data_IF_754214641324
#
_entry.id   IF_754214641324
#
_cell.length_a   1.000
_cell.length_b   1.000
_cell.length_c   1.000
_cell.angle_alpha   90.00
_cell.angle_beta   90.00
_cell.angle_gamma   90.00
#
_symmetry.space_group_name_H-M   'P 1'
#
loop_
_entity.id
_entity.type
_entity.pdbx_description
1 polymer ?
2 water ?
#
# COMPACT_ATOMS: atom_id res chain seq x y z
N UNK A 7 -26.18 -2.93 18.01
CA UNK A 7 -25.80 -2.34 16.70
C UNK A 7 -25.30 -0.90 16.88
N UNK A 8 -23.99 -0.71 16.69
CA UNK A 8 -23.34 0.59 16.90
C UNK A 8 -23.62 1.54 15.74
N UNK A 9 -23.96 2.78 16.09
CA UNK A 9 -24.28 3.82 15.11
C UNK A 9 -23.41 5.05 15.32
N UNK A 10 -22.95 5.64 14.22
CA UNK A 10 -22.18 6.88 14.26
C UNK A 10 -22.81 7.89 13.29
N UNK A 11 -23.51 8.87 13.84
CA UNK A 11 -24.27 9.83 13.05
C UNK A 11 -25.40 9.10 12.32
N UNK A 12 -25.34 9.13 10.99
CA UNK A 12 -26.28 8.38 10.17
C UNK A 12 -25.67 7.07 9.67
N UNK A 13 -24.41 6.85 9.99
CA UNK A 13 -23.69 5.65 9.57
C UNK A 13 -23.92 4.51 10.55
N UNK A 14 -24.48 3.42 10.04
CA UNK A 14 -24.74 2.22 10.82
C UNK A 14 -23.66 1.20 10.52
N UNK A 15 -22.89 0.83 11.54
CA UNK A 15 -21.77 -0.10 11.38
C UNK A 15 -22.25 -1.54 11.17
N UNK A 16 -21.83 -2.13 10.04
CA UNK A 16 -22.27 -3.46 9.66
C UNK A 16 -21.15 -4.45 9.44
N UNK A 17 -20.87 -4.75 8.17
CA UNK A 17 -19.87 -5.75 7.79
C UNK A 17 -18.46 -5.40 8.25
N UNK A 18 -17.67 -6.44 8.51
CA UNK A 18 -16.28 -6.27 8.87
C UNK A 18 -15.41 -6.34 7.62
N UNK A 19 -14.81 -5.20 7.27
CA UNK A 19 -13.99 -5.04 6.08
C UNK A 19 -12.65 -5.76 6.24
N UNK A 20 -11.99 -5.51 7.37
CA UNK A 20 -10.70 -6.12 7.67
C UNK A 20 -10.35 -6.05 9.15
N UNK A 21 -9.64 -7.08 9.62
CA UNK A 21 -9.18 -7.13 11.02
C UNK A 21 -7.66 -7.20 11.07
N UNK A 22 -7.07 -6.36 11.92
CA UNK A 22 -5.63 -6.40 12.21
C UNK A 22 -5.41 -6.87 13.63
N UNK A 23 -4.16 -6.80 14.09
CA UNK A 23 -3.82 -7.20 15.46
C UNK A 23 -4.25 -6.13 16.46
N UNK A 24 -4.24 -4.87 16.03
CA UNK A 24 -4.53 -3.72 16.89
C UNK A 24 -6.03 -3.44 16.98
N UNK A 25 -6.76 -3.76 15.91
CA UNK A 25 -8.21 -3.56 15.89
C UNK A 25 -8.91 -4.04 14.64
N UNK A 26 -10.18 -3.68 14.53
CA UNK A 26 -11.03 -4.08 13.41
C UNK A 26 -11.38 -2.86 12.56
N UNK A 27 -11.80 -3.12 11.32
CA UNK A 27 -12.32 -2.07 10.44
C UNK A 27 -13.70 -2.49 9.94
N UNK A 28 -14.74 -1.80 10.44
CA UNK A 28 -16.11 -2.08 10.05
C UNK A 28 -16.62 -0.99 9.11
N UNK A 29 -17.28 -1.40 8.03
CA UNK A 29 -17.91 -0.46 7.11
C UNK A 29 -19.23 0.07 7.67
N UNK A 30 -19.35 1.40 7.68
CA UNK A 30 -20.59 2.06 8.10
C UNK A 30 -21.30 2.62 6.89
N UNK A 31 -22.63 2.64 6.95
CA UNK A 31 -23.43 3.15 5.84
C UNK A 31 -24.47 4.17 6.27
N UNK A 32 -24.42 5.35 5.65
CA UNK A 32 -25.41 6.40 5.82
C UNK A 32 -26.79 5.81 5.54
N UNK A 33 -27.73 6.00 6.45
CA UNK A 33 -29.06 5.42 6.31
C UNK A 33 -29.92 6.18 5.29
N UNK A 34 -29.65 7.47 5.14
CA UNK A 34 -30.43 8.33 4.27
C UNK A 34 -29.91 8.43 2.84
N UNK A 35 -28.59 8.58 2.68
CA UNK A 35 -28.01 8.77 1.35
C UNK A 35 -27.30 7.52 0.81
N UNK A 36 -26.97 6.59 1.70
CA UNK A 36 -26.28 5.36 1.31
C UNK A 36 -24.78 5.55 1.11
N UNK A 37 -24.25 6.69 1.56
CA UNK A 37 -22.82 6.98 1.49
C UNK A 37 -22.10 6.10 2.50
N UNK A 38 -20.96 5.55 2.08
CA UNK A 38 -20.21 4.60 2.89
C UNK A 38 -18.90 5.19 3.41
N UNK A 39 -18.56 4.82 4.65
CA UNK A 39 -17.26 5.15 5.24
C UNK A 39 -16.59 3.89 5.82
N UNK A 40 -15.29 3.98 6.08
CA UNK A 40 -14.57 2.89 6.73
C UNK A 40 -14.14 3.33 8.14
N UNK A 41 -14.63 2.60 9.14
CA UNK A 41 -14.37 2.96 10.53
C UNK A 41 -13.39 1.97 11.18
N UNK A 42 -12.20 2.46 11.52
CA UNK A 42 -11.21 1.67 12.23
C UNK A 42 -11.44 1.77 13.73
N UNK A 43 -11.84 0.64 14.33
CA UNK A 43 -12.13 0.58 15.75
C UNK A 43 -10.92 0.04 16.50
N UNK A 44 -10.38 0.86 17.41
CA UNK A 44 -9.18 0.51 18.17
C UNK A 44 -9.47 0.44 19.66
N UNK A 45 -9.51 -0.78 20.19
CA UNK A 45 -9.82 -1.02 21.59
C UNK A 45 -8.67 -0.57 22.50
N UNK A 46 -8.98 0.33 23.43
CA UNK A 46 -7.98 0.89 24.34
C UNK A 46 -7.23 -0.17 25.13
N UNK A 47 -7.97 -1.15 25.67
CA UNK A 47 -7.41 -2.23 26.48
C UNK A 47 -6.43 -3.10 25.69
N UNK A 48 -6.78 -3.38 24.44
CA UNK A 48 -5.94 -4.21 23.56
C UNK A 48 -4.64 -3.53 23.15
N UNK A 49 -4.69 -2.21 22.94
CA UNK A 49 -3.51 -1.48 22.47
C UNK A 49 -2.59 -0.99 23.60
N UNK A 50 -3.14 -0.89 24.81
CA UNK A 50 -2.33 -0.68 26.01
C UNK A 50 -1.60 -1.99 26.33
N UNK A 51 -2.27 -3.10 26.07
CA UNK A 51 -1.72 -4.44 26.27
C UNK A 51 -0.54 -4.70 25.33
N UNK A 52 -0.64 -4.16 24.11
CA UNK A 52 0.42 -4.29 23.12
C UNK A 52 1.42 -3.14 23.19
N UNK A 53 1.12 -2.18 24.06
CA UNK A 53 2.03 -1.07 24.40
C UNK A 53 2.38 -0.18 23.19
N UNK A 54 1.39 0.04 22.33
CA UNK A 54 1.59 0.78 21.08
C UNK A 54 0.72 2.05 20.98
N UNK A 55 0.13 2.45 22.09
CA UNK A 55 -0.81 3.59 22.12
C UNK A 55 -0.20 4.88 21.59
N UNK A 56 0.97 5.24 22.10
CA UNK A 56 1.70 6.44 21.66
C UNK A 56 1.93 6.46 20.16
N UNK A 57 2.45 5.36 19.62
CA UNK A 57 2.71 5.23 18.19
C UNK A 57 1.45 5.49 17.36
N UNK A 58 0.35 4.88 17.77
CA UNK A 58 -0.95 5.06 17.10
C UNK A 58 -1.43 6.51 17.21
N UNK A 59 -1.41 7.05 18.43
CA UNK A 59 -1.79 8.44 18.69
C UNK A 59 -1.13 9.40 17.71
N UNK A 60 0.18 9.24 17.54
CA UNK A 60 0.99 10.10 16.67
C UNK A 60 0.73 9.85 15.20
N UNK A 61 0.41 8.60 14.85
CA UNK A 61 0.06 8.23 13.48
C UNK A 61 -1.24 8.88 13.03
N UNK A 62 -2.20 8.98 13.95
CA UNK A 62 -3.48 9.64 13.70
C UNK A 62 -3.29 11.15 13.47
N UNK A 63 -2.56 11.81 14.38
CA UNK A 63 -2.29 13.24 14.29
C UNK A 63 -1.59 13.60 12.98
N UNK A 64 -0.65 12.76 12.57
CA UNK A 64 0.06 12.90 11.31
C UNK A 64 -0.90 12.78 10.13
N UNK A 65 -1.78 11.77 10.19
CA UNK A 65 -2.73 11.47 9.13
C UNK A 65 -3.80 12.55 8.98
N UNK A 66 -4.18 13.18 10.08
CA UNK A 66 -5.11 14.31 10.07
C UNK A 66 -4.71 15.38 9.04
N UNK A 67 -3.41 15.69 8.99
CA UNK A 67 -2.84 16.70 8.11
C UNK A 67 -2.90 16.31 6.62
N UNK A 68 -2.71 15.02 6.34
CA UNK A 68 -2.61 14.47 4.98
C UNK A 68 -3.72 14.91 4.03
N UNK A 69 -3.35 15.11 2.76
CA UNK A 69 -4.30 15.51 1.71
C UNK A 69 -3.79 15.02 0.35
N UNK A 70 -4.23 13.84 -0.05
CA UNK A 70 -3.74 13.19 -1.27
C UNK A 70 -4.84 12.34 -1.89
N UNK A 71 -5.06 12.46 -3.21
CA UNK A 71 -6.16 11.76 -3.90
C UNK A 71 -5.97 10.24 -4.00
N UNK A 72 -4.85 9.73 -3.50
CA UNK A 72 -4.52 8.31 -3.58
C UNK A 72 -4.02 7.72 -2.26
N UNK A 73 -4.22 8.48 -1.19
CA UNK A 73 -4.05 7.98 0.17
C UNK A 73 -5.38 8.13 0.89
N UNK A 74 -5.66 7.21 1.81
CA UNK A 74 -6.93 7.20 2.54
C UNK A 74 -7.11 8.45 3.42
N UNK A 75 -8.26 9.10 3.28
CA UNK A 75 -8.53 10.32 4.03
C UNK A 75 -9.25 10.06 5.35
N UNK A 76 -8.70 10.63 6.42
CA UNK A 76 -9.29 10.52 7.75
C UNK A 76 -10.22 11.70 7.99
N UNK A 77 -11.50 11.43 8.16
CA UNK A 77 -12.50 12.48 8.30
C UNK A 77 -12.58 13.04 9.72
N UNK A 78 -12.71 12.15 10.70
CA UNK A 78 -12.68 12.52 12.11
C UNK A 78 -12.37 11.33 13.01
N UNK A 79 -11.86 11.62 14.21
CA UNK A 79 -11.62 10.60 15.22
C UNK A 79 -12.54 10.79 16.43
N UNK A 80 -13.25 9.72 16.80
CA UNK A 80 -14.14 9.73 17.96
C UNK A 80 -13.49 8.94 19.09
N UNK A 81 -13.27 9.62 20.20
CA UNK A 81 -12.56 9.04 21.33
C UNK A 81 -13.45 8.87 22.55
N UNK A 82 -13.88 7.63 22.79
CA UNK A 82 -14.59 7.26 24.02
C UNK A 82 -13.61 6.57 24.96
N UNK A 83 -13.87 6.62 26.29
CA UNK A 83 -12.95 6.06 27.29
C UNK A 83 -12.54 4.60 27.08
N UNK A 84 -13.17 3.90 26.15
CA UNK A 84 -12.86 2.48 25.90
C UNK A 84 -12.29 2.19 24.51
N UNK A 85 -12.68 3.00 23.51
CA UNK A 85 -12.31 2.74 22.11
C UNK A 85 -11.97 3.99 21.32
N UNK A 86 -11.19 3.80 20.25
CA UNK A 86 -10.94 4.84 19.26
C UNK A 86 -11.66 4.53 17.96
N UNK A 87 -12.40 5.51 17.46
CA UNK A 87 -13.10 5.37 16.19
C UNK A 87 -12.49 6.30 15.15
N UNK A 88 -11.84 5.71 14.16
CA UNK A 88 -11.24 6.48 13.07
C UNK A 88 -12.13 6.38 11.84
N UNK A 89 -12.95 7.42 11.63
CA UNK A 89 -13.83 7.47 10.46
C UNK A 89 -13.01 7.87 9.24
N UNK A 90 -12.94 6.97 8.27
CA UNK A 90 -12.09 7.16 7.10
C UNK A 90 -12.83 6.92 5.78
N UNK A 91 -12.15 7.27 4.69
CA UNK A 91 -12.66 7.06 3.35
C UNK A 91 -12.91 5.56 3.09
N UNK A 92 -14.00 5.27 2.38
CA UNK A 92 -14.35 3.90 2.04
C UNK A 92 -13.82 3.50 0.66
N UNK A 93 -13.26 2.30 0.58
CA UNK A 93 -12.76 1.73 -0.67
C UNK A 93 -13.58 0.48 -0.98
N UNK A 94 -13.96 0.32 -2.24
CA UNK A 94 -14.91 -0.73 -2.64
C UNK A 94 -14.35 -1.84 -3.52
N UNK A 95 -13.16 -1.62 -4.10
CA UNK A 95 -12.61 -2.54 -5.09
C UNK A 95 -11.59 -3.54 -4.58
N UNK A 96 -11.45 -3.62 -3.26
CA UNK A 96 -10.56 -4.58 -2.62
C UNK A 96 -9.09 -4.33 -2.87
N UNK A 97 -8.27 -5.35 -2.61
CA UNK A 97 -6.82 -5.27 -2.77
C UNK A 97 -6.40 -5.25 -4.23
N UNK A 98 -5.22 -4.67 -4.49
CA UNK A 98 -4.64 -4.66 -5.82
C UNK A 98 -4.07 -6.03 -6.17
N UNK A 99 -3.40 -6.63 -5.19
CA UNK A 99 -2.81 -7.96 -5.35
C UNK A 99 -3.84 -9.06 -5.58
N UNK A 100 -5.03 -8.89 -5.00
CA UNK A 100 -6.15 -9.81 -5.24
C UNK A 100 -6.75 -9.66 -6.62
N UNK A 101 -6.81 -8.42 -7.11
CA UNK A 101 -7.32 -8.14 -8.45
C UNK A 101 -6.42 -8.77 -9.51
N UNK A 102 -5.10 -8.71 -9.28
CA UNK A 102 -4.12 -9.31 -10.19
C UNK A 102 -4.18 -10.83 -10.13
N UNK A 103 -4.32 -11.36 -8.91
CA UNK A 103 -4.44 -12.79 -8.68
C UNK A 103 -5.70 -13.37 -9.32
N UNK A 104 -6.78 -12.59 -9.29
CA UNK A 104 -8.06 -13.00 -9.85
C UNK A 104 -8.19 -12.75 -11.35
N UNK A 105 -7.90 -11.52 -11.78
CA UNK A 105 -8.16 -11.10 -13.16
C UNK A 105 -6.90 -10.90 -14.02
N UNK A 106 -5.88 -11.71 -13.75
CA UNK A 106 -4.64 -11.73 -14.55
C UNK A 106 -3.83 -10.46 -14.49
N UNK A 107 -2.86 -10.34 -15.39
CA UNK A 107 -2.01 -9.16 -15.49
C UNK A 107 -2.76 -7.97 -16.07
N UNK A 108 -2.20 -6.77 -15.88
CA UNK A 108 -2.85 -5.54 -16.31
C UNK A 108 -2.26 -5.05 -17.63
N UNK A 109 -3.14 -4.54 -18.50
CA UNK A 109 -2.76 -3.91 -19.77
C UNK A 109 -1.72 -2.82 -19.52
N UNK A 110 -0.66 -2.82 -20.33
CA UNK A 110 0.52 -1.97 -20.11
C UNK A 110 0.23 -0.51 -19.76
N UNK A 111 -0.72 0.09 -20.48
CA UNK A 111 -1.08 1.49 -20.28
C UNK A 111 -1.72 1.70 -18.91
N UNK A 112 -2.50 0.72 -18.45
CA UNK A 112 -3.11 0.75 -17.13
C UNK A 112 -2.10 0.46 -16.02
N UNK A 113 -1.15 -0.42 -16.30
CA UNK A 113 -0.07 -0.75 -15.36
C UNK A 113 0.70 0.51 -14.99
N UNK A 114 1.05 1.30 -16.01
CA UNK A 114 1.72 2.59 -15.85
C UNK A 114 0.88 3.59 -15.05
N UNK A 115 -0.42 3.64 -15.37
CA UNK A 115 -1.34 4.60 -14.75
C UNK A 115 -1.47 4.38 -13.25
N UNK A 116 -1.69 3.13 -12.85
CA UNK A 116 -1.79 2.77 -11.44
C UNK A 116 -0.47 3.00 -10.71
N UNK A 117 0.65 2.66 -11.36
CA UNK A 117 1.97 2.82 -10.77
C UNK A 117 2.33 4.28 -10.54
N UNK A 118 1.87 5.16 -11.43
CA UNK A 118 2.08 6.60 -11.28
C UNK A 118 1.37 7.13 -10.04
N UNK A 119 0.17 6.61 -9.78
CA UNK A 119 -0.63 6.99 -8.62
C UNK A 119 -0.02 6.47 -7.32
N UNK A 120 0.54 5.26 -7.37
CA UNK A 120 1.16 4.61 -6.22
C UNK A 120 2.44 5.33 -5.80
N UNK A 121 3.34 5.56 -6.75
CA UNK A 121 4.60 6.26 -6.47
C UNK A 121 4.34 7.67 -5.92
N UNK A 122 3.36 8.36 -6.48
CA UNK A 122 2.91 9.66 -6.00
C UNK A 122 2.54 9.59 -4.52
N UNK A 123 1.82 8.55 -4.14
CA UNK A 123 1.38 8.33 -2.76
C UNK A 123 2.55 8.09 -1.82
N UNK A 124 3.49 7.25 -2.26
CA UNK A 124 4.71 6.94 -1.49
C UNK A 124 5.58 8.20 -1.34
N UNK A 125 5.60 9.03 -2.38
CA UNK A 125 6.36 10.29 -2.37
C UNK A 125 5.79 11.27 -1.34
N UNK A 126 4.46 11.31 -1.23
CA UNK A 126 3.78 12.14 -0.24
C UNK A 126 4.15 11.71 1.18
N UNK A 127 4.17 10.40 1.42
CA UNK A 127 4.54 9.83 2.72
C UNK A 127 5.98 10.13 3.09
N UNK A 128 6.91 9.89 2.17
CA UNK A 128 8.33 10.20 2.43
C UNK A 128 8.54 11.67 2.76
N UNK A 129 7.65 12.53 2.29
CA UNK A 129 7.73 13.96 2.53
C UNK A 129 7.13 14.40 3.87
N UNK A 130 6.01 13.79 4.25
CA UNK A 130 5.21 14.28 5.36
C UNK A 130 5.13 13.33 6.56
N UNK A 131 5.24 12.03 6.28
CA UNK A 131 5.25 11.01 7.33
C UNK A 131 6.50 11.17 8.19
N UNK A 132 6.29 11.52 9.47
CA UNK A 132 7.38 11.85 10.40
C UNK A 132 8.30 10.65 10.68
N UNK A 133 7.75 9.62 11.32
CA UNK A 133 8.45 8.35 11.49
C UNK A 133 8.03 7.38 10.38
N UNK A 134 9.01 6.81 9.68
CA UNK A 134 8.74 5.97 8.52
C UNK A 134 7.96 4.70 8.85
N UNK A 135 6.85 4.51 8.13
CA UNK A 135 6.11 3.26 8.13
C UNK A 135 6.23 2.63 6.74
N UNK A 136 6.83 1.43 6.69
CA UNK A 136 7.14 0.75 5.43
C UNK A 136 5.92 0.51 4.55
N UNK A 137 6.06 0.72 3.24
CA UNK A 137 4.98 0.43 2.30
C UNK A 137 4.79 -1.07 2.15
N UNK A 138 3.57 -1.53 2.36
CA UNK A 138 3.22 -2.94 2.22
C UNK A 138 2.19 -3.13 1.10
N UNK A 139 2.45 -4.06 0.17
CA UNK A 139 1.59 -4.32 -0.99
C UNK A 139 0.12 -4.56 -0.65
N UNK A 140 -0.13 -5.23 0.47
CA UNK A 140 -1.50 -5.50 0.93
C UNK A 140 -2.24 -4.22 1.35
N UNK A 141 -1.51 -3.12 1.48
CA UNK A 141 -2.10 -1.82 1.81
C UNK A 141 -2.31 -0.93 0.59
N UNK A 142 -2.27 -1.52 -0.60
CA UNK A 142 -2.59 -0.82 -1.84
C UNK A 142 -3.92 -1.37 -2.35
N UNK A 143 -4.95 -0.52 -2.32
CA UNK A 143 -6.31 -0.93 -2.67
C UNK A 143 -6.78 -0.28 -3.97
N UNK A 144 -8.03 -0.52 -4.33
CA UNK A 144 -8.62 0.01 -5.55
C UNK A 144 -10.03 0.51 -5.25
N UNK A 145 -10.32 1.73 -5.67
CA UNK A 145 -11.66 2.29 -5.48
C UNK A 145 -12.60 1.96 -6.63
N UNK A 146 -13.86 2.37 -6.50
CA UNK A 146 -14.90 2.12 -7.53
C UNK A 146 -14.47 2.58 -8.92
N UNK A 147 -13.64 3.61 -8.97
CA UNK A 147 -13.15 4.18 -10.22
C UNK A 147 -11.84 3.56 -10.71
N UNK A 148 -11.40 2.50 -10.03
CA UNK A 148 -10.14 1.80 -10.35
C UNK A 148 -8.88 2.64 -10.09
N UNK A 149 -8.94 3.52 -9.11
CA UNK A 149 -7.76 4.27 -8.66
C UNK A 149 -7.12 3.59 -7.46
N UNK A 150 -5.80 3.63 -7.41
CA UNK A 150 -5.05 3.08 -6.29
C UNK A 150 -5.23 3.94 -5.04
N UNK A 151 -5.46 3.28 -3.90
CA UNK A 151 -5.58 3.96 -2.62
C UNK A 151 -4.74 3.26 -1.56
N UNK A 152 -3.98 4.03 -0.79
CA UNK A 152 -3.18 3.49 0.31
C UNK A 152 -3.94 3.61 1.63
N UNK A 153 -4.22 2.47 2.25
CA UNK A 153 -4.95 2.40 3.51
C UNK A 153 -4.49 1.22 4.35
N UNK A 154 -4.66 1.31 5.66
CA UNK A 154 -4.32 0.21 6.55
C UNK A 154 -5.59 -0.43 7.12
N UNK A 155 -6.24 -1.28 6.31
CA UNK A 155 -7.52 -1.88 6.71
C UNK A 155 -7.43 -3.37 7.09
N UNK A 156 -6.34 -4.02 6.68
CA UNK A 156 -6.09 -5.42 7.02
C UNK A 156 -7.02 -6.40 6.33
N UNK A 157 -7.12 -6.29 5.00
CA UNK A 157 -7.98 -7.16 4.20
C UNK A 157 -7.34 -8.52 3.96
N UNK A 158 -6.00 -8.54 3.91
CA UNK A 158 -5.23 -9.75 3.64
C UNK A 158 -5.37 -10.80 4.75
N UNK A 159 -5.73 -10.33 5.95
CA UNK A 159 -6.01 -11.20 7.08
C UNK A 159 -7.39 -11.86 6.95
N UNK A 160 -8.31 -11.16 6.28
CA UNK A 160 -9.64 -11.69 6.00
C UNK A 160 -9.55 -12.79 4.96
N UNK A 161 -10.27 -13.88 5.20
CA UNK A 161 -10.19 -15.05 4.33
C UNK A 161 -11.56 -15.52 3.85
N UNK A 162 -11.64 -15.80 2.56
CA UNK A 162 -12.88 -16.23 1.91
C UNK A 162 -12.66 -17.42 0.97
N UNK A 163 -11.47 -17.46 0.34
CA UNK A 163 -11.07 -18.58 -0.52
C UNK A 163 -9.55 -18.61 -0.73
N UNK A 175 7.88 -12.24 -4.08
CA UNK A 175 8.64 -11.33 -3.23
C UNK A 175 7.99 -11.12 -1.87
N UNK A 176 8.82 -11.08 -0.82
CA UNK A 176 8.34 -10.99 0.55
C UNK A 176 8.88 -9.75 1.26
N UNK A 177 10.21 -9.58 1.21
CA UNK A 177 10.87 -8.42 1.81
C UNK A 177 12.19 -8.10 1.10
N UNK A 178 12.65 -6.86 1.21
CA UNK A 178 13.86 -6.36 0.53
C UNK A 178 15.13 -7.11 0.95
N UNK A 179 16.20 -7.06 0.12
CA UNK A 179 17.44 -7.79 0.40
C UNK A 179 18.12 -7.36 1.70
N UNK A 180 18.01 -6.08 2.04
CA UNK A 180 18.55 -5.58 3.30
C UNK A 180 17.66 -5.92 4.48
N UNK A 181 16.36 -6.05 4.23
CA UNK A 181 15.40 -6.45 5.26
C UNK A 181 15.63 -7.91 5.66
N UNK A 182 15.77 -8.77 4.65
CA UNK A 182 15.96 -10.20 4.88
C UNK A 182 17.34 -10.57 5.40
N UNK A 183 18.29 -9.63 5.31
CA UNK A 183 19.65 -9.84 5.81
C UNK A 183 19.79 -9.49 7.29
N UNK A 184 18.76 -8.86 7.85
CA UNK A 184 18.70 -8.59 9.29
C UNK A 184 19.44 -7.35 9.76
N UNK A 185 19.89 -6.52 8.81
CA UNK A 185 20.58 -5.27 9.14
C UNK A 185 19.57 -4.13 9.34
N UNK A 186 20.03 -3.03 9.92
CA UNK A 186 19.20 -1.83 10.06
C UNK A 186 19.18 -1.04 8.75
N UNK A 187 17.99 -0.96 8.16
CA UNK A 187 17.81 -0.46 6.80
C UNK A 187 17.12 0.91 6.73
N UNK A 188 17.35 1.62 5.63
CA UNK A 188 16.67 2.88 5.38
C UNK A 188 15.33 2.63 4.69
N UNK A 189 14.26 3.03 5.36
CA UNK A 189 12.89 2.80 4.91
C UNK A 189 12.57 3.21 3.48
N UNK A 190 12.79 4.49 3.13
CA UNK A 190 12.51 4.98 1.76
C UNK A 190 13.18 4.15 0.68
N UNK A 191 14.35 3.58 0.98
CA UNK A 191 15.06 2.73 0.03
C UNK A 191 14.37 1.39 -0.16
N UNK A 192 13.89 0.82 0.94
CA UNK A 192 13.13 -0.44 0.92
C UNK A 192 11.79 -0.27 0.22
N UNK A 193 11.22 0.94 0.34
CA UNK A 193 9.97 1.28 -0.33
C UNK A 193 10.05 1.22 -1.85
N UNK A 194 11.21 1.63 -2.39
CA UNK A 194 11.46 1.57 -3.83
C UNK A 194 11.49 0.13 -4.32
N UNK A 195 12.23 -0.72 -3.62
CA UNK A 195 12.24 -2.16 -3.88
C UNK A 195 10.81 -2.71 -3.83
N UNK A 196 10.06 -2.28 -2.82
CA UNK A 196 8.66 -2.67 -2.66
C UNK A 196 7.78 -2.15 -3.79
N UNK A 197 8.10 -0.96 -4.31
CA UNK A 197 7.41 -0.40 -5.47
C UNK A 197 7.81 -1.13 -6.74
N UNK A 198 9.00 -1.73 -6.72
CA UNK A 198 9.51 -2.52 -7.83
C UNK A 198 8.73 -3.79 -8.08
N UNK A 199 8.48 -4.54 -7.00
CA UNK A 199 7.69 -5.78 -7.08
C UNK A 199 6.25 -5.51 -7.51
N UNK A 200 5.67 -4.41 -7.03
CA UNK A 200 4.32 -3.99 -7.40
C UNK A 200 4.23 -3.75 -8.90
N UNK A 201 5.21 -3.02 -9.45
CA UNK A 201 5.29 -2.76 -10.88
C UNK A 201 5.42 -4.05 -11.68
N UNK A 202 6.22 -4.98 -11.18
CA UNK A 202 6.35 -6.29 -11.79
C UNK A 202 5.01 -7.04 -11.74
N UNK A 203 4.36 -7.00 -10.57
CA UNK A 203 3.05 -7.61 -10.39
C UNK A 203 2.03 -7.05 -11.37
N UNK A 204 2.02 -5.73 -11.52
CA UNK A 204 1.14 -5.04 -12.46
C UNK A 204 1.36 -5.51 -13.91
N UNK A 205 2.62 -5.55 -14.33
CA UNK A 205 2.96 -5.82 -15.73
C UNK A 205 2.92 -7.29 -16.10
N UNK A 206 3.20 -8.17 -15.13
CA UNK A 206 3.41 -9.59 -15.41
C UNK A 206 2.33 -10.53 -14.87
N UNK A 207 1.72 -10.16 -13.75
CA UNK A 207 0.69 -11.00 -13.13
C UNK A 207 1.22 -11.95 -12.07
N UNK A 208 2.55 -12.07 -12.02
CA UNK A 208 3.22 -12.88 -11.01
C UNK A 208 4.22 -12.03 -10.22
N UNK A 209 4.87 -12.63 -9.23
CA UNK A 209 5.88 -11.95 -8.42
C UNK A 209 7.29 -12.24 -8.94
N UNK A 210 8.17 -11.22 -8.99
CA UNK A 210 9.49 -11.32 -9.61
C UNK A 210 10.39 -12.37 -8.98
N UNK A 211 10.23 -12.60 -7.69
CA UNK A 211 10.94 -13.64 -6.98
C UNK A 211 9.93 -14.57 -6.34
N UNK A 212 9.89 -15.80 -6.85
CA UNK A 212 8.88 -16.78 -6.46
C UNK A 212 9.45 -18.18 -6.65
N UNK A 213 9.33 -18.99 -5.60
CA UNK A 213 9.83 -20.36 -5.59
C UNK A 213 9.12 -21.13 -4.48
N UNK A 214 8.70 -22.36 -4.78
CA UNK A 214 8.05 -23.21 -3.79
C UNK A 214 9.00 -23.52 -2.63
N UNK A 215 10.27 -23.76 -2.94
CA UNK A 215 11.30 -23.94 -1.94
C UNK A 215 11.68 -22.57 -1.37
N UNK A 216 11.43 -22.40 -0.08
CA UNK A 216 11.57 -21.09 0.58
C UNK A 216 13.01 -20.55 0.68
N UNK A 217 13.97 -21.36 1.18
CA UNK A 217 15.36 -20.88 1.19
C UNK A 217 15.90 -20.44 -0.17
N UNK A 218 15.38 -21.02 -1.25
CA UNK A 218 15.75 -20.63 -2.62
C UNK A 218 15.14 -19.28 -2.99
N UNK A 219 13.98 -18.97 -2.42
CA UNK A 219 13.31 -17.69 -2.63
C UNK A 219 14.19 -16.52 -2.18
N UNK A 220 14.76 -16.63 -0.99
CA UNK A 220 15.62 -15.57 -0.42
C UNK A 220 16.95 -15.46 -1.16
N UNK A 221 17.43 -16.58 -1.67
CA UNK A 221 18.63 -16.63 -2.50
C UNK A 221 18.43 -15.79 -3.77
N UNK A 222 17.23 -15.92 -4.36
CA UNK A 222 16.83 -15.16 -5.54
C UNK A 222 16.78 -13.66 -5.27
N UNK A 223 16.12 -13.29 -4.18
CA UNK A 223 16.00 -11.88 -3.76
C UNK A 223 17.37 -11.26 -3.53
N UNK A 224 18.24 -11.98 -2.82
CA UNK A 224 19.59 -11.52 -2.56
C UNK A 224 20.46 -11.54 -3.81
N UNK A 225 20.16 -12.45 -4.73
CA UNK A 225 20.88 -12.55 -6.01
C UNK A 225 20.57 -11.43 -6.98
N UNK A 226 19.33 -10.94 -6.92
CA UNK A 226 18.88 -9.82 -7.75
C UNK A 226 18.65 -10.16 -9.22
N UNK A 227 18.44 -11.44 -9.50
CA UNK A 227 18.19 -11.91 -10.87
C UNK A 227 16.74 -12.38 -10.98
N UNK A 228 16.04 -11.85 -11.98
CA UNK A 228 14.64 -12.17 -12.20
C UNK A 228 14.31 -12.29 -13.69
N UNK A 229 13.11 -12.80 -13.99
CA UNK A 229 12.68 -13.05 -15.35
C UNK A 229 11.88 -11.87 -15.90
N UNK A 230 12.26 -11.39 -17.07
CA UNK A 230 11.48 -10.38 -17.78
C UNK A 230 10.89 -11.02 -19.05
N UNK A 231 9.55 -11.18 -19.07
CA UNK A 231 8.85 -11.78 -20.21
C UNK A 231 9.09 -11.03 -21.50
N UNK A 232 9.06 -11.75 -22.62
CA UNK A 232 9.35 -11.19 -23.95
C UNK A 232 8.42 -10.05 -24.37
N UNK A 233 7.24 -9.98 -23.76
CA UNK A 233 6.26 -8.94 -24.09
C UNK A 233 6.52 -7.58 -23.43
N UNK A 234 7.58 -7.48 -22.64
CA UNK A 234 7.97 -6.20 -22.04
C UNK A 234 9.15 -5.56 -22.76
N UNK A 235 9.02 -4.27 -23.06
CA UNK A 235 10.06 -3.51 -23.77
C UNK A 235 11.27 -3.23 -22.88
N UNK A 236 12.42 -2.97 -23.51
CA UNK A 236 13.66 -2.65 -22.80
C UNK A 236 13.48 -1.46 -21.87
N UNK A 237 12.66 -0.50 -22.30
CA UNK A 237 12.43 0.74 -21.54
C UNK A 237 11.90 0.46 -20.13
N UNK A 238 10.75 -0.19 -20.03
CA UNK A 238 10.18 -0.53 -18.72
C UNK A 238 11.06 -1.53 -17.96
N UNK A 239 11.69 -2.44 -18.70
CA UNK A 239 12.58 -3.45 -18.11
C UNK A 239 13.77 -2.79 -17.41
N UNK A 240 14.32 -1.75 -18.03
CA UNK A 240 15.49 -1.05 -17.49
C UNK A 240 15.15 -0.16 -16.28
N UNK A 241 13.87 0.20 -16.15
CA UNK A 241 13.36 0.86 -14.95
C UNK A 241 13.24 -0.14 -13.80
N UNK A 242 12.66 -1.30 -14.09
CA UNK A 242 12.53 -2.39 -13.12
C UNK A 242 13.89 -2.88 -12.63
N UNK A 243 14.84 -3.05 -13.56
CA UNK A 243 16.20 -3.47 -13.23
C UNK A 243 16.89 -2.46 -12.32
N UNK A 244 16.45 -1.20 -12.36
CA UNK A 244 17.02 -0.12 -11.54
C UNK A 244 16.34 -0.01 -10.17
N UNK A 245 15.08 -0.39 -10.09
CA UNK A 245 14.30 -0.32 -8.85
C UNK A 245 14.58 -1.48 -7.91
N UNK A 246 14.94 -2.64 -8.49
CA UNK A 246 15.12 -3.86 -7.72
C UNK A 246 16.58 -4.26 -7.55
N UNK A 247 17.45 -3.26 -7.49
CA UNK A 247 18.87 -3.46 -7.22
C UNK A 247 19.05 -3.81 -5.75
N UNK A 248 19.84 -4.86 -5.48
CA UNK A 248 20.06 -5.34 -4.10
C UNK A 248 20.78 -4.32 -3.23
N UNK A 249 21.80 -3.67 -3.80
CA UNK A 249 22.60 -2.66 -3.13
C UNK A 249 21.85 -1.34 -3.14
N UNK A 250 21.44 -0.85 -1.95
CA UNK A 250 20.60 0.36 -1.88
C UNK A 250 21.29 1.58 -2.45
N UNK A 251 22.62 1.54 -2.51
CA UNK A 251 23.42 2.64 -3.04
C UNK A 251 23.27 2.80 -4.56
N UNK A 252 22.81 1.73 -5.22
CA UNK A 252 22.61 1.75 -6.66
C UNK A 252 21.12 1.80 -7.02
N UNK A 253 20.27 1.64 -6.01
CA UNK A 253 18.83 1.58 -6.21
C UNK A 253 18.22 2.95 -6.52
N UNK A 254 17.25 2.96 -7.43
CA UNK A 254 16.59 4.18 -7.88
C UNK A 254 15.94 4.96 -6.74
N UNK A 255 15.91 6.29 -6.89
CA UNK A 255 15.09 7.14 -6.03
C UNK A 255 13.80 7.44 -6.79
N UNK A 256 12.88 8.16 -6.14
CA UNK A 256 11.62 8.56 -6.77
C UNK A 256 11.88 9.46 -7.99
N UNK A 257 12.86 10.35 -7.89
CA UNK A 257 13.23 11.22 -9.00
C UNK A 257 13.93 10.48 -10.14
N UNK A 258 14.66 9.41 -9.82
CA UNK A 258 15.24 8.52 -10.84
C UNK A 258 14.12 7.89 -11.67
N UNK A 259 13.01 7.58 -11.02
CA UNK A 259 11.84 7.02 -11.66
C UNK A 259 11.08 8.09 -12.42
N UNK A 260 11.05 9.31 -11.87
CA UNK A 260 10.32 10.44 -12.46
C UNK A 260 10.94 10.95 -13.75
N UNK A 261 12.26 10.78 -13.89
CA UNK A 261 12.99 11.22 -15.07
C UNK A 261 13.05 10.13 -16.17
N UNK A 262 12.39 9.00 -15.92
CA UNK A 262 12.47 7.84 -16.80
C UNK A 262 11.61 7.97 -18.06
N UNK A 263 12.16 7.47 -19.17
CA UNK A 263 11.49 7.45 -20.47
C UNK A 263 10.06 6.92 -20.35
N UNK A 264 9.95 5.70 -19.83
CA UNK A 264 8.69 4.97 -19.71
C UNK A 264 7.71 5.59 -18.72
N UNK A 265 8.23 6.16 -17.64
CA UNK A 265 7.41 6.73 -16.56
C UNK A 265 6.85 8.10 -16.90
N UNK A 266 7.59 8.88 -17.68
CA UNK A 266 7.19 10.22 -18.11
C UNK A 266 5.94 10.21 -18.99
N UNK A 267 5.71 9.11 -19.69
CA UNK A 267 4.61 9.00 -20.65
C UNK A 267 3.24 9.08 -19.99
N UNK A 268 2.43 10.02 -20.50
CA UNK A 268 1.06 10.26 -20.02
C UNK A 268 0.96 10.57 -18.52
N UNK A 269 2.04 11.08 -17.94
CA UNK A 269 2.07 11.43 -16.53
C UNK A 269 1.26 12.70 -16.28
N UNK A 270 0.18 12.60 -15.48
CA UNK A 270 -0.55 13.79 -15.07
C UNK A 270 0.30 14.65 -14.14
N UNK A 271 0.42 15.93 -14.48
CA UNK A 271 1.32 16.87 -13.79
C UNK A 271 0.92 17.17 -12.34
N UNK A 272 -0.27 16.74 -11.94
CA UNK A 272 -0.76 16.97 -10.58
C UNK A 272 -0.18 15.99 -9.56
N UNK A 273 0.29 14.84 -10.04
CA UNK A 273 0.81 13.79 -9.16
C UNK A 273 2.16 14.14 -8.53
N UNK A 274 2.89 15.06 -9.17
CA UNK A 274 4.16 15.55 -8.65
C UNK A 274 4.22 17.08 -8.82
N UNK A 275 3.59 17.83 -7.89
CA UNK A 275 3.39 19.27 -8.06
C UNK A 275 4.62 20.10 -7.71
#
# INVERSE_FOLDING_TARGET
GSKHDGRVKIGHYVLGDTLGVGTFGKVKIGEHQLTGHKVAVKILNRQKIRSLDVVGKIKREIQNLKLFRHPHIIKLYQVISTPTDFFMVMEYVSGGELFDYICKHGRVEEMEARRLFQQILSAVDYCHRHMVVHRDLKPENVLLDAHMNAKIADFGLSNMMSDGEFLRDSCGSPNYAAPEVISGRLYAGPEVDIWSCGVILYALLCGTLPFDDEHVPTLFKKIRGGVFYIPEYLNRSVATLLMHMLQVDPLKRATIKDIREHEWFKQDLPSYLFPE
#
